data_IF_855533566042
#
_entry.id   IF_855533566042
#
_cell.length_a   1.000
_cell.length_b   1.000
_cell.length_c   1.000
_cell.angle_alpha   90.00
_cell.angle_beta   90.00
_cell.angle_gamma   90.00
#
_symmetry.space_group_name_H-M   'P 1'
#
loop_
_entity.id
_entity.type
_entity.pdbx_description
1 polymer ?
#
# COMPACT_ATOMS: atom_id res chain seq x y z
N UNK A 1 11.72 18.76 -0.97
CA UNK A 1 11.84 18.95 -2.78
C UNK A 1 11.76 17.33 -2.92
N UNK A 2 13.23 16.53 -2.21
CA UNK A 2 13.58 15.62 -2.58
C UNK A 2 12.60 14.64 -2.51
N UNK A 3 12.50 14.57 -1.43
CA UNK A 3 11.24 13.67 -0.37
C UNK A 3 10.03 12.95 -1.60
N UNK A 4 9.89 14.44 -1.29
CA UNK A 4 8.40 14.13 -2.93
C UNK A 4 8.70 13.82 -3.93
N UNK A 5 9.46 14.24 -4.85
CA UNK A 5 9.71 13.40 -5.94
C UNK A 5 9.95 11.66 -6.11
N UNK A 6 10.58 11.80 -4.52
CA UNK A 6 11.57 10.06 -4.38
C UNK A 6 10.04 9.36 -4.51
N UNK A 7 9.07 9.76 -3.51
CA UNK A 7 7.84 9.05 -3.07
C UNK A 7 6.83 9.25 -3.68
N UNK A 8 6.83 9.91 -4.91
CA UNK A 8 5.83 9.84 -6.48
C UNK A 8 6.22 8.60 -7.53
N UNK A 9 7.38 8.94 -7.41
CA UNK A 9 8.15 7.62 -8.37
C UNK A 9 8.24 6.43 -7.70
N UNK A 10 8.20 6.35 -6.03
CA UNK A 10 8.93 4.56 -5.65
C UNK A 10 7.45 4.04 -5.61
N UNK A 11 6.27 5.16 -5.22
CA UNK A 11 4.95 4.66 -5.71
C UNK A 11 3.95 4.58 -6.79
N UNK A 12 4.78 4.71 -7.94
CA UNK A 12 4.29 4.66 -9.16
C UNK A 12 3.82 3.45 -9.71
N UNK A 13 2.64 3.03 -9.86
CA UNK A 13 2.15 1.66 -10.18
C UNK A 13 2.67 0.73 -11.54
N UNK A 14 3.81 2.17 -12.60
CA UNK A 14 4.24 1.60 -13.48
C UNK A 14 5.12 0.34 -13.28
N UNK A 15 6.11 0.60 -12.15
CA UNK A 15 7.40 -0.51 -11.55
C UNK A 15 6.49 -1.45 -11.31
N UNK A 16 5.34 -1.91 -10.85
CA UNK A 16 4.84 -3.00 -10.67
C UNK A 16 5.06 -3.13 -9.05
N UNK A 17 5.64 -2.54 -8.47
CA UNK A 17 5.58 -2.62 -7.08
C UNK A 17 4.14 -2.82 -5.82
N UNK A 18 3.36 -1.62 -6.45
CA UNK A 18 2.26 -1.18 -5.78
C UNK A 18 1.06 -0.91 -7.39
N UNK A 19 0.11 -1.13 -6.52
CA UNK A 19 -1.38 -1.01 -7.29
C UNK A 19 -2.07 -0.71 -6.67
N UNK A 20 -3.26 0.29 -7.50
CA UNK A 20 -4.23 0.59 -6.95
C UNK A 20 -5.23 -0.27 -6.65
N UNK A 21 -5.99 -0.14 -5.37
CA UNK A 21 -6.83 -1.02 -4.74
C UNK A 21 -8.34 -1.07 -4.79
N UNK A 22 -8.76 0.22 -5.83
CA UNK A 22 -9.97 0.31 -6.59
C UNK A 22 -9.70 1.54 -7.63
N UNK A 23 -10.44 1.44 -8.70
CA UNK A 23 -10.54 2.40 -9.89
C UNK A 23 -10.91 3.57 -9.17
N UNK A 24 -11.98 4.00 -8.16
CA UNK A 24 -12.61 4.69 -7.76
C UNK A 24 -11.70 5.47 -6.33
N UNK A 25 -10.74 4.93 -6.02
CA UNK A 25 -10.02 5.50 -4.31
C UNK A 25 -8.87 5.11 -5.10
N UNK A 26 -8.13 6.02 -5.01
CA UNK A 26 -6.39 6.53 -5.30
C UNK A 26 -5.50 6.01 -3.79
N UNK A 27 -5.84 5.07 -3.44
CA UNK A 27 -4.86 4.26 -2.42
C UNK A 27 -4.29 3.35 -3.09
N UNK A 28 -3.29 2.87 -2.51
CA UNK A 28 -2.07 2.11 -3.11
C UNK A 28 -2.46 0.59 -1.77
N UNK A 29 -1.88 -0.29 -2.81
CA UNK A 29 -1.78 -1.76 -2.12
C UNK A 29 -0.78 -2.17 -2.92
N UNK A 30 0.01 -3.50 -1.95
CA UNK A 30 0.78 -4.09 -2.70
C UNK A 30 0.56 -4.99 -4.14
N UNK A 31 1.43 -4.85 -4.88
CA UNK A 31 0.75 -5.70 -5.63
C UNK A 31 1.51 -7.21 -5.59
N UNK A 32 0.57 -8.08 -5.60
CA UNK A 32 0.78 -9.23 -5.61
C UNK A 32 1.92 -10.13 -6.54
N UNK A 33 1.79 -9.47 -7.90
CA UNK A 33 2.22 -9.70 -8.83
C UNK A 33 3.43 -9.30 -9.06
N UNK A 34 4.14 -8.42 -7.95
CA UNK A 34 5.54 -7.65 -7.88
C UNK A 34 6.39 -8.71 -8.25
N UNK A 35 6.72 -9.84 -7.84
CA UNK A 35 7.56 -10.86 -8.31
C UNK A 35 8.11 -10.77 -10.13
N UNK A 36 7.41 -10.33 -10.87
CA UNK A 36 7.63 -9.63 -12.07
C UNK A 36 9.01 -9.24 -12.05
N UNK A 37 9.02 -8.48 -11.37
CA UNK A 37 10.49 -7.76 -11.13
C UNK A 37 11.70 -8.47 -9.88
N UNK A 38 12.34 -8.84 -10.26
CA UNK A 38 13.09 -9.72 -9.50
C UNK A 38 13.73 -9.18 -8.24
N UNK A 39 14.07 -8.21 -8.13
CA UNK A 39 14.23 -7.47 -7.03
C UNK A 39 13.50 -6.76 -6.07
N UNK A 40 12.18 -6.95 -6.44
CA UNK A 40 11.16 -6.38 -6.18
C UNK A 40 11.12 -6.44 -4.08
N UNK A 41 11.57 -7.43 -3.55
CA UNK A 41 12.11 -7.40 -2.12
C UNK A 41 12.94 -6.17 -2.12
N UNK A 42 14.33 -6.11 -2.07
CA UNK A 42 14.95 -4.67 -1.76
C UNK A 42 14.51 -3.87 -2.48
N UNK A 43 13.60 -3.67 -3.12
CA UNK A 43 13.03 -2.25 -3.56
C UNK A 43 11.80 -1.86 -2.24
N UNK A 44 10.87 -2.85 -2.38
CA UNK A 44 10.43 -2.72 -1.06
C UNK A 44 10.73 -2.50 0.30
N UNK A 45 12.10 -3.01 0.83
CA UNK A 45 12.77 -2.73 1.56
C UNK A 45 13.99 -1.35 1.56
N UNK A 46 13.93 -0.55 0.43
CA UNK A 46 14.22 0.36 0.30
C UNK A 46 12.85 1.39 0.38
N UNK A 47 11.72 1.39 -0.04
CA UNK A 47 10.24 2.04 0.25
C UNK A 47 10.06 1.83 1.63
N UNK A 48 10.40 0.90 2.49
CA UNK A 48 10.14 1.24 3.60
C UNK A 48 10.98 1.46 4.65
N UNK A 49 11.91 1.78 4.35
CA UNK A 49 13.38 2.59 4.51
C UNK A 49 13.02 4.02 4.62
N UNK A 50 12.16 4.78 3.44
CA UNK A 50 12.06 5.99 3.17
C UNK A 50 11.17 6.39 3.99
N UNK A 51 9.54 5.58 4.19
CA UNK A 51 8.84 6.11 4.83
C UNK A 51 8.76 5.90 6.44
N UNK A 52 10.03 4.94 6.80
CA UNK A 52 10.56 5.63 8.31
C UNK A 52 11.10 6.72 8.49
N UNK A 53 12.17 6.94 7.57
CA UNK A 53 12.49 8.10 7.56
C UNK A 53 11.70 9.56 7.50
N UNK A 54 10.93 9.12 6.68
CA UNK A 54 9.49 10.34 6.06
C UNK A 54 8.95 10.63 7.77
N UNK A 55 8.77 9.46 8.51
CA UNK A 55 7.97 9.73 9.61
C UNK A 55 9.24 10.22 10.83
N UNK A 56 10.41 9.68 10.89
CA UNK A 56 11.20 10.35 11.90
C UNK A 56 11.46 12.23 11.78
N UNK A 57 11.88 12.54 10.51
CA UNK A 57 11.49 13.49 10.22
C UNK A 57 10.37 14.91 10.14
N UNK A 58 9.37 14.16 10.00
CA UNK A 58 8.03 15.06 10.30
C UNK A 58 7.66 15.30 8.75
N UNK A 59 8.25 14.32 7.94
CA UNK A 59 8.04 14.40 6.88
C UNK A 59 6.37 13.95 5.74
N UNK A 60 5.55 14.58 4.57
CA UNK A 60 5.17 13.80 4.41
C UNK A 60 5.48 12.97 3.19
N UNK A 61 4.82 11.40 2.66
CA UNK A 61 4.93 11.24 1.42
C UNK A 61 3.71 11.29 0.35
N UNK A 62 4.04 11.86 -1.02
CA UNK A 62 3.30 11.56 -1.63
C UNK A 62 2.46 10.30 -2.38
N UNK A 63 1.43 10.23 -1.37
CA UNK A 63 0.79 8.68 -1.54
C UNK A 63 0.12 8.39 -0.51
N UNK A 64 -1.20 7.44 -0.56
CA UNK A 64 -1.96 6.92 0.61
C UNK A 64 -2.15 5.51 0.23
N UNK A 65 -2.17 4.86 1.34
CA UNK A 65 -2.04 3.25 1.08
C UNK A 65 -3.33 2.78 2.27
N UNK A 66 -3.62 1.89 1.65
CA UNK A 66 -4.69 1.28 2.33
C UNK A 66 -4.83 1.28 3.74
N UNK A 67 -6.17 1.06 4.61
CA UNK A 67 -6.31 1.20 6.03
C UNK A 67 -5.23 -0.33 6.34
N UNK A 68 -5.73 -1.81 5.40
CA UNK A 68 -5.34 -2.89 5.75
C UNK A 68 -3.35 -2.61 6.08
N UNK A 69 -3.06 -1.95 4.94
CA UNK A 69 -1.48 -1.70 4.83
C UNK A 69 -0.83 -1.07 6.08
N UNK A 70 -1.42 0.19 6.29
CA UNK A 70 -0.92 1.03 7.96
C UNK A 70 -1.56 -0.04 9.25
N UNK A 71 -2.23 -1.08 8.88
CA UNK A 71 -2.34 -1.92 10.37
C UNK A 71 -1.52 -3.01 10.31
N UNK A 72 -0.69 -3.26 9.25
CA UNK A 72 0.02 -4.11 9.18
C UNK A 72 1.32 -3.78 9.40
N UNK A 73 1.25 -2.44 9.28
CA UNK A 73 2.98 -1.91 9.91
C UNK A 73 2.95 -1.65 11.10
N UNK A 74 1.48 -1.65 11.66
CA UNK A 74 1.42 -1.58 13.08
C UNK A 74 1.05 -2.48 13.94
N UNK A 75 1.14 -3.89 13.50
CA UNK A 75 0.86 -5.05 13.60
C UNK A 75 -0.37 -4.97 14.13
N UNK A 76 -1.66 -4.51 14.05
CA UNK A 76 -2.45 -4.48 14.01
C UNK A 76 -3.87 -5.76 13.06
N UNK A 77 -4.31 -6.42 13.39
CA UNK A 77 -5.45 -7.96 12.73
C UNK A 77 -6.04 -6.78 11.98
N UNK A 78 -6.27 -7.51 10.70
CA UNK A 78 -7.01 -7.00 9.49
C UNK A 78 -8.36 -7.92 10.07
N UNK A 79 -9.62 -6.82 10.00
CA UNK A 79 -11.01 -7.76 10.03
C UNK A 79 -11.88 -7.23 8.64
N UNK A 80 -12.69 -8.01 8.86
CA UNK A 80 -13.81 -8.47 7.71
C UNK A 80 -14.14 -7.30 7.20
N UNK A 81 -14.42 -6.18 8.23
CA UNK A 81 -14.75 -4.97 7.75
C UNK A 81 -13.60 -4.00 7.12
N UNK A 82 -12.70 -4.08 7.44
CA UNK A 82 -11.19 -3.79 6.53
C UNK A 82 -11.98 -3.80 5.32
N UNK A 83 -12.20 -4.84 4.83
CA UNK A 83 -12.04 -5.12 3.65
C UNK A 83 -13.15 -4.48 2.48
N UNK A 84 -14.43 -4.14 3.22
CA UNK A 84 -15.59 -3.07 2.67
C UNK A 84 -14.51 -2.03 2.10
N UNK A 85 -13.14 -1.39 2.61
CA UNK A 85 -12.92 -0.59 1.77
C UNK A 85 -11.79 -0.62 0.83
N UNK A 86 -11.30 -2.14 0.73
CA UNK A 86 -10.51 -2.70 -0.32
C UNK A 86 -11.35 -3.69 -1.42
N UNK A 87 -12.26 -4.22 -1.16
CA UNK A 87 -13.06 -5.02 -2.13
C UNK A 87 -14.30 -5.00 -1.34
N UNK A 88 -15.56 -4.05 -2.18
CA UNK A 88 -16.75 -4.88 -1.14
C UNK A 88 -17.50 -5.58 -1.91
N UNK A 89 -16.94 -6.28 -3.14
CA UNK A 89 -17.83 -7.54 -3.34
C UNK A 89 -17.48 -8.61 -2.49
N UNK A 90 -16.40 -9.01 -2.67
CA UNK A 90 -15.55 -9.71 -1.58
C UNK A 90 -16.06 -9.95 -0.26
N UNK A 91 -16.28 -8.53 -0.06
CA UNK A 91 -16.51 -8.23 1.46
C UNK A 91 -17.98 -8.57 1.86
N UNK A 92 -19.48 -8.36 0.50
CA UNK A 92 -20.44 -8.16 0.98
C UNK A 92 -20.16 -10.10 0.92
N UNK A 93 -19.89 -11.04 -0.33
CA UNK A 93 -19.61 -11.89 0.05
C UNK A 93 -19.70 -12.82 1.06
N UNK A 94 -18.39 -12.42 1.71
CA UNK A 94 -18.02 -13.32 3.02
C UNK A 94 -18.78 -13.22 3.82
N UNK A 95 -19.34 -11.68 4.39
CA UNK A 95 -20.79 -11.11 5.13
C UNK A 95 -21.96 -12.43 4.89
N UNK A 96 -22.24 -12.71 3.71
CA UNK A 96 -23.41 -13.55 3.35
C UNK A 96 -23.24 -15.06 3.51
N UNK A 97 -21.69 -15.62 3.54
CA UNK A 97 -21.55 -16.72 3.75
C UNK A 97 -21.27 -17.23 5.54
N UNK A 98 -21.37 -16.24 6.68
CA UNK A 98 -20.50 -16.03 8.07
C UNK A 98 -22.40 -16.22 8.66
#
# INVERSE_FOLDING_TARGET
EWLYLLSHEMLNPYYGLFQYSRDDIYTLQINPDSAVNPEHLSYFHFVGRIMGMAVFHGHYIDGGFTLPFYKQLLGKPITLDDMESVDPDLHNSLVWIL
#
